data_IF_074250203459
#
_entry.id   IF_074250203459
#
_cell.length_a   1.000
_cell.length_b   1.000
_cell.length_c   1.000
_cell.angle_alpha   90.00
_cell.angle_beta   90.00
_cell.angle_gamma   90.00
#
_symmetry.space_group_name_H-M   'P 1'
#
loop_
_entity.id
_entity.type
_entity.pdbx_description
1 polymer ?
#
# COMPACT_ATOMS: atom_id res chain seq x y z
N UNK A 1 4.90 -48.13 -42.17
CA UNK A 1 5.51 -48.56 -40.98
C UNK A 1 6.30 -47.37 -40.41
N UNK A 2 6.45 -46.97 -39.15
CA UNK A 2 5.92 -46.97 -37.98
C UNK A 2 5.24 -45.54 -37.20
N UNK A 3 4.39 -45.23 -37.01
CA UNK A 3 3.63 -44.02 -36.18
C UNK A 3 4.83 -43.88 -34.85
N UNK A 4 5.15 -42.49 -34.82
CA UNK A 4 5.94 -42.05 -33.96
C UNK A 4 4.76 -41.37 -32.96
N UNK A 5 4.29 -42.04 -31.95
CA UNK A 5 3.36 -41.62 -31.10
C UNK A 5 3.72 -42.12 -29.75
N UNK A 6 3.71 -40.52 -28.91
CA UNK A 6 4.32 -40.49 -27.70
C UNK A 6 5.40 -39.26 -27.20
N UNK A 7 4.79 -38.15 -27.17
CA UNK A 7 5.73 -37.15 -26.36
C UNK A 7 4.71 -36.82 -25.47
N UNK A 8 5.50 -36.94 -24.11
CA UNK A 8 4.48 -36.18 -22.83
C UNK A 8 5.66 -34.93 -22.37
N UNK A 9 4.70 -34.07 -22.44
CA UNK A 9 5.65 -32.59 -21.44
C UNK A 9 4.74 -32.78 -20.59
N UNK A 10 5.92 -32.56 -19.56
CA UNK A 10 5.78 -32.59 -18.24
C UNK A 10 5.58 -30.91 -17.27
N UNK A 11 4.34 -30.55 -17.36
CA UNK A 11 4.50 -28.91 -17.33
C UNK A 11 3.42 -29.20 -16.03
N UNK A 12 3.98 -28.87 -14.70
CA UNK A 12 3.72 -28.59 -13.00
C UNK A 12 2.65 -27.27 -13.05
N UNK A 13 1.72 -27.17 -14.32
CA UNK A 13 0.36 -26.05 -13.94
C UNK A 13 -0.51 -26.98 -14.57
N UNK A 14 -1.89 -27.26 -13.68
CA UNK A 14 -3.36 -28.06 -13.37
C UNK A 14 -3.76 -27.91 -15.46
N UNK A 15 -3.08 -28.75 -16.12
CA UNK A 15 -3.74 -29.48 -17.55
C UNK A 15 -3.28 -30.19 -18.02
N UNK A 16 -4.28 -31.26 -17.87
CA UNK A 16 -3.96 -32.84 -18.46
C UNK A 16 -4.11 -32.58 -20.29
N UNK A 17 -3.36 -32.12 -21.43
CA UNK A 17 -3.69 -32.06 -22.50
C UNK A 17 -3.74 -33.40 -23.03
N UNK A 18 -4.85 -34.02 -23.33
CA UNK A 18 -4.74 -35.25 -23.91
C UNK A 18 -5.14 -34.87 -25.48
N UNK A 19 -3.71 -34.99 -26.17
CA UNK A 19 -4.07 -35.65 -27.57
C UNK A 19 -4.86 -34.74 -28.82
N UNK A 20 -5.52 -34.08 -28.38
CA UNK A 20 -6.66 -33.34 -29.91
C UNK A 20 -6.10 -31.79 -29.57
N UNK A 21 -5.29 -31.64 -29.47
CA UNK A 21 -5.30 -30.04 -29.51
C UNK A 21 -3.78 -29.31 -30.34
N UNK A 22 -3.69 -29.75 -31.68
CA UNK A 22 -2.93 -29.15 -32.47
C UNK A 22 -3.52 -28.29 -33.30
N UNK A 23 -4.82 -28.02 -33.21
CA UNK A 23 -5.10 -26.64 -33.74
C UNK A 23 -5.87 -25.86 -32.88
N UNK A 24 -5.70 -25.71 -31.41
CA UNK A 24 -5.87 -24.17 -30.61
C UNK A 24 -5.10 -24.21 -29.88
N UNK A 25 -3.49 -23.17 -30.08
CA UNK A 25 -2.93 -22.47 -29.21
C UNK A 25 -3.73 -21.19 -29.05
N UNK A 26 -4.32 -20.47 -27.95
CA UNK A 26 -4.54 -19.69 -27.46
C UNK A 26 -3.18 -18.15 -27.68
N UNK A 27 -3.51 -17.24 -28.45
CA UNK A 27 -2.52 -15.95 -28.65
C UNK A 27 -1.69 -15.45 -27.59
N UNK A 28 -2.00 -16.07 -26.29
CA UNK A 28 -1.57 -15.60 -25.01
C UNK A 28 -0.75 -16.38 -24.16
N UNK A 29 -0.35 -17.63 -24.66
CA UNK A 29 0.24 -18.37 -24.47
C UNK A 29 1.57 -18.37 -25.84
N UNK A 30 2.83 -17.97 -24.52
CA UNK A 30 4.39 -18.07 -25.08
C UNK A 30 5.27 -19.00 -24.96
N UNK A 31 4.54 -20.36 -25.94
CA UNK A 31 4.95 -21.59 -26.02
C UNK A 31 6.47 -21.17 -25.88
N UNK A 32 7.09 -20.31 -26.77
CA UNK A 32 9.17 -20.56 -26.83
C UNK A 32 9.57 -20.13 -25.51
N UNK A 33 8.71 -19.56 -24.48
CA UNK A 33 9.51 -19.17 -23.43
C UNK A 33 9.26 -20.69 -21.94
N UNK A 34 8.10 -21.41 -22.61
CA UNK A 34 8.28 -22.64 -21.51
C UNK A 34 8.95 -23.47 -21.89
N UNK A 35 8.58 -23.82 -23.27
CA UNK A 35 9.62 -24.50 -24.04
C UNK A 35 11.92 -24.30 -23.22
N UNK A 36 11.75 -23.02 -23.47
CA UNK A 36 13.39 -23.19 -22.99
C UNK A 36 13.22 -23.53 -21.67
N UNK A 37 12.60 -23.30 -20.46
CA UNK A 37 12.81 -23.78 -19.48
C UNK A 37 12.37 -25.11 -19.10
N UNK A 38 12.28 -26.25 -20.13
CA UNK A 38 11.81 -27.52 -20.28
C UNK A 38 13.12 -28.54 -20.50
N UNK A 39 13.07 -29.61 -20.31
CA UNK A 39 14.12 -30.67 -20.54
C UNK A 39 13.05 -31.29 -21.39
N UNK A 40 13.45 -30.99 -22.95
CA UNK A 40 12.67 -32.21 -23.67
C UNK A 40 13.64 -33.57 -24.27
N UNK A 41 13.43 -34.48 -23.95
CA UNK A 41 14.49 -35.65 -24.01
C UNK A 41 13.02 -36.32 -24.50
N UNK A 42 14.10 -37.70 -24.82
CA UNK A 42 13.13 -39.56 -25.23
C UNK A 42 12.99 -40.06 -23.89
N UNK A 43 11.81 -40.04 -23.36
CA UNK A 43 11.40 -41.07 -22.48
C UNK A 43 12.29 -42.36 -22.52
N UNK A 44 13.34 -42.66 -21.66
CA UNK A 44 13.74 -43.85 -21.89
C UNK A 44 13.89 -45.37 -20.11
N UNK A 45 12.90 -45.79 -20.25
CA UNK A 45 12.53 -46.68 -18.98
C UNK A 45 11.25 -46.03 -18.14
N UNK A 46 9.94 -45.85 -18.79
CA UNK A 46 8.83 -45.85 -17.92
C UNK A 46 8.74 -46.17 -16.25
N UNK A 47 9.61 -47.46 -16.03
CA UNK A 47 9.16 -48.05 -14.46
C UNK A 47 10.43 -46.85 -13.30
N UNK A 48 11.14 -46.50 -14.12
CA UNK A 48 12.02 -45.19 -13.33
C UNK A 48 11.03 -43.93 -12.80
N UNK A 49 10.22 -43.98 -13.23
CA UNK A 49 9.27 -42.29 -12.83
C UNK A 49 8.34 -42.71 -12.44
N UNK A 50 8.26 -43.15 -11.10
CA UNK A 50 6.76 -43.20 -10.28
C UNK A 50 6.75 -41.38 -10.01
N UNK A 51 5.70 -40.64 -10.62
CA UNK A 51 5.58 -39.58 -9.91
C UNK A 51 5.47 -39.85 -8.08
N UNK A 52 6.20 -39.17 -7.22
CA UNK A 52 5.59 -39.61 -5.79
C UNK A 52 4.55 -39.72 -5.80
N UNK A 53 3.37 -40.14 -5.64
CA UNK A 53 1.65 -39.96 -4.90
C UNK A 53 1.81 -38.84 -4.49
N UNK A 54 0.89 -38.22 -5.54
CA UNK A 54 0.30 -37.11 -5.36
C UNK A 54 -0.96 -36.76 -4.26
N UNK A 55 -0.54 -36.96 -3.02
CA UNK A 55 -1.24 -36.79 -1.78
C UNK A 55 -2.47 -35.65 -2.25
N UNK A 56 -3.15 -35.94 -2.91
CA UNK A 56 -4.48 -35.05 -2.69
C UNK A 56 -5.02 -35.30 -1.04
N UNK A 57 -4.30 -34.40 -0.39
CA UNK A 57 -4.48 -34.39 1.03
C UNK A 57 -6.43 -34.22 1.12
N UNK A 58 -7.01 -34.94 1.34
CA UNK A 58 -8.70 -34.73 1.53
C UNK A 58 -8.47 -33.56 2.48
N UNK A 59 -8.75 -32.30 2.23
CA UNK A 59 -9.19 -31.29 3.18
C UNK A 59 -10.16 -31.36 3.75
N UNK A 60 -10.41 -31.34 4.75
CA UNK A 60 -11.72 -32.12 5.46
C UNK A 60 -12.25 -30.54 6.11
N UNK A 61 -11.95 -29.33 5.09
CA UNK A 61 -13.38 -27.96 4.93
C UNK A 61 -13.21 -27.78 3.32
N UNK A 62 -14.24 -27.47 3.52
CA UNK A 62 -14.52 -27.08 2.34
C UNK A 62 -14.17 -25.97 1.65
N UNK A 63 -12.89 -26.03 0.57
CA UNK A 63 -12.20 -24.77 0.14
C UNK A 63 -13.44 -23.64 -0.61
N UNK A 64 -14.72 -23.88 -0.16
CA UNK A 64 -15.74 -22.78 -1.09
C UNK A 64 -15.60 -21.80 -0.32
N UNK A 65 -15.30 -21.54 0.76
CA UNK A 65 -15.80 -20.41 1.38
C UNK A 65 -14.42 -19.12 1.76
N UNK A 66 -13.25 -19.17 1.23
CA UNK A 66 -12.03 -18.41 1.35
C UNK A 66 -11.71 -17.67 -0.13
N UNK A 67 -11.69 -18.36 -1.14
CA UNK A 67 -11.65 -17.79 -2.45
C UNK A 67 -10.54 -17.51 -2.29
N UNK A 68 -9.62 -18.48 -2.07
CA UNK A 68 -7.89 -18.30 -2.10
C UNK A 68 -7.35 -19.12 -2.88
N UNK A 69 -6.07 -19.19 -3.50
CA UNK A 69 -5.26 -20.42 -3.95
C UNK A 69 -4.24 -20.30 -3.18
N UNK A 70 -3.23 -20.77 -3.34
CA UNK A 70 -1.82 -21.00 -3.19
C UNK A 70 -0.59 -21.75 -3.75
N UNK A 71 0.55 -21.76 -3.20
CA UNK A 71 1.56 -22.11 -3.83
C UNK A 71 3.12 -22.04 -3.55
N UNK A 72 4.23 -22.78 -3.43
CA UNK A 72 5.26 -22.84 -2.95
C UNK A 72 6.27 -23.26 -3.72
N UNK A 73 7.79 -22.77 -2.94
CA UNK A 73 8.69 -22.83 -3.46
C UNK A 73 9.78 -23.78 -2.19
N UNK A 74 10.78 -23.85 -2.46
CA UNK A 74 12.03 -24.38 -1.42
C UNK A 74 11.56 -23.24 -0.01
N UNK A 75 12.04 -21.92 -0.42
CA UNK A 75 12.37 -21.30 0.91
C UNK A 75 10.77 -20.49 0.94
N UNK A 76 9.87 -20.48 0.56
CA UNK A 76 8.49 -20.09 0.75
C UNK A 76 7.20 -20.60 0.41
N UNK A 77 6.18 -19.91 1.13
CA UNK A 77 4.80 -20.42 0.75
C UNK A 77 4.16 -19.27 0.07
N UNK A 78 3.29 -19.55 -0.46
CA UNK A 78 2.55 -18.06 -0.75
C UNK A 78 0.93 -18.39 -0.72
N UNK A 79 -0.19 -17.69 -0.54
CA UNK A 79 -1.19 -17.28 -0.50
C UNK A 79 -1.89 -16.11 -1.24
N UNK A 80 -3.04 -16.28 -2.22
CA UNK A 80 -3.33 -15.56 -2.63
C UNK A 80 -4.68 -15.36 -2.52
N UNK A 81 -5.35 -14.09 -2.66
CA UNK A 81 -6.73 -14.26 -1.71
C UNK A 81 -7.34 -13.94 -2.54
N UNK A 82 -8.33 -13.39 -3.22
CA UNK A 82 -9.37 -12.65 -4.18
C UNK A 82 -10.68 -12.34 -3.15
N UNK A 83 -10.65 -11.31 -3.10
CA UNK A 83 -11.89 -11.08 -2.07
C UNK A 83 -12.85 -10.06 -2.63
N UNK A 84 -13.03 -9.80 -4.36
CA UNK A 84 -14.03 -9.60 -4.92
C UNK A 84 -14.25 -8.46 -4.73
N UNK A 85 -13.60 -7.44 -3.72
CA UNK A 85 -13.67 -6.00 -3.62
C UNK A 85 -12.50 -4.98 -4.14
N UNK A 86 -12.65 -3.88 -4.43
CA UNK A 86 -11.64 -3.14 -5.13
C UNK A 86 -11.50 -2.48 -3.29
N UNK A 87 -9.85 -2.38 -3.08
CA UNK A 87 -9.44 -1.53 -2.01
C UNK A 87 -9.53 -2.54 -0.47
N UNK A 88 -9.46 -3.91 -0.69
CA UNK A 88 -10.04 -4.40 0.69
C UNK A 88 -9.28 -4.10 2.28
N UNK A 89 -9.81 -4.15 2.72
CA UNK A 89 -8.75 -3.93 4.46
C UNK A 89 -7.88 -5.05 4.27
N UNK A 90 -6.42 -5.22 4.90
CA UNK A 90 -5.75 -6.64 4.80
C UNK A 90 -4.89 -6.51 6.08
N UNK A 91 -5.28 -6.67 6.90
CA UNK A 91 -4.37 -7.20 8.21
C UNK A 91 -4.13 -8.49 7.95
N UNK A 92 -2.62 -8.64 8.32
CA UNK A 92 -1.99 -9.66 8.84
C UNK A 92 -1.17 -9.79 9.81
N UNK A 93 -1.67 -11.27 10.68
CA UNK A 93 -0.59 -11.29 11.73
C UNK A 93 0.12 -12.99 12.10
N UNK A 94 1.38 -12.67 12.80
CA UNK A 94 2.19 -14.48 12.48
C UNK A 94 1.96 -14.37 14.03
N UNK A 95 0.85 -14.90 14.60
CA UNK A 95 1.02 -15.27 15.97
C UNK A 95 2.06 -16.16 16.70
N UNK A 96 2.08 -17.17 16.03
CA UNK A 96 3.16 -18.05 16.66
C UNK A 96 3.62 -18.32 15.13
N UNK A 97 5.23 -19.14 15.07
CA UNK A 97 6.18 -19.43 14.02
C UNK A 97 5.36 -20.30 13.08
N UNK A 98 3.63 -20.99 13.53
CA UNK A 98 3.15 -21.70 12.31
C UNK A 98 1.51 -21.51 12.36
N UNK A 99 1.27 -19.88 13.13
CA UNK A 99 -0.04 -19.63 12.95
C UNK A 99 -0.10 -18.43 12.60
N UNK A 100 -0.84 -18.46 11.40
CA UNK A 100 -0.81 -17.34 10.34
C UNK A 100 -2.24 -16.66 10.25
N UNK A 101 -3.06 -15.68 10.72
CA UNK A 101 -3.89 -15.14 11.20
C UNK A 101 -4.05 -14.01 10.38
N UNK A 102 -5.04 -13.99 9.50
CA UNK A 102 -5.71 -12.21 9.08
C UNK A 102 -7.07 -12.24 8.86
N UNK A 103 -6.76 -11.01 8.36
CA UNK A 103 -8.23 -9.88 8.40
C UNK A 103 -8.47 -9.26 6.82
N UNK A 104 -9.44 -10.10 6.49
CA UNK A 104 -10.08 -9.46 4.93
C UNK A 104 -11.08 -8.95 4.44
N UNK A 105 -11.37 -7.82 4.94
CA UNK A 105 -12.64 -7.28 4.74
C UNK A 105 -13.71 -7.42 5.89
N UNK A 106 -13.22 -6.83 7.44
CA UNK A 106 -13.20 -7.78 8.87
C UNK A 106 -13.79 -9.08 8.65
N UNK A 107 -13.49 -10.18 7.90
CA UNK A 107 -13.99 -11.56 7.90
C UNK A 107 -12.07 -12.04 9.15
N UNK A 108 -11.90 -12.66 9.98
CA UNK A 108 -10.93 -12.98 10.31
C UNK A 108 -11.09 -14.83 10.52
N UNK A 109 -9.83 -15.08 9.44
CA UNK A 109 -9.41 -16.50 9.66
C UNK A 109 -8.23 -16.72 9.82
N UNK A 110 -7.90 -18.13 10.48
CA UNK A 110 -6.32 -18.31 10.42
C UNK A 110 -6.40 -19.98 10.03
N UNK A 111 -4.82 -20.05 9.87
CA UNK A 111 -4.42 -21.25 8.79
C UNK A 111 -3.18 -21.33 9.90
N UNK A 112 -3.22 -22.43 10.19
CA UNK A 112 -1.97 -23.40 11.16
C UNK A 112 -1.73 -24.13 9.92
N UNK A 113 -0.29 -23.61 9.46
CA UNK A 113 0.77 -23.71 8.56
C UNK A 113 1.52 -25.16 9.06
N UNK A 114 2.03 -26.06 8.25
CA UNK A 114 2.39 -27.58 8.53
C UNK A 114 3.87 -26.90 9.35
N UNK A 115 4.59 -26.01 8.77
CA UNK A 115 5.69 -25.78 9.70
C UNK A 115 6.22 -24.79 9.57
N UNK A 116 6.94 -24.21 10.56
CA UNK A 116 7.54 -22.63 10.71
C UNK A 116 7.96 -21.80 9.51
N UNK A 117 7.00 -20.64 9.95
CA UNK A 117 7.64 -19.74 8.95
C UNK A 117 8.48 -17.83 9.69
N UNK A 118 9.23 -17.76 9.03
CA UNK A 118 9.75 -16.15 9.30
C UNK A 118 9.14 -14.74 9.05
N UNK A 119 9.44 -13.90 9.80
CA UNK A 119 8.49 -12.53 9.44
C UNK A 119 9.43 -11.69 9.67
N UNK A 120 9.67 -10.76 8.64
CA UNK A 120 8.31 -10.02 8.22
C UNK A 120 7.95 -10.96 6.73
N UNK A 121 6.36 -11.52 6.71
CA UNK A 121 6.20 -11.80 5.60
C UNK A 121 6.23 -10.55 4.06
N UNK A 122 6.16 -11.19 2.74
CA UNK A 122 6.02 -9.88 2.20
C UNK A 122 4.40 -10.14 1.23
N UNK A 123 3.96 -8.96 1.37
CA UNK A 123 2.82 -8.47 1.11
C UNK A 123 2.80 -7.95 -0.69
N UNK A 124 1.61 -8.74 -1.61
CA UNK A 124 0.82 -7.73 -2.81
C UNK A 124 -0.43 -7.33 -2.82
N UNK A 125 -0.55 -6.53 -2.92
CA UNK A 125 -1.97 -6.02 -3.14
C UNK A 125 -1.84 -5.67 -4.68
N UNK A 126 -2.91 -5.69 -5.29
CA UNK A 126 -3.51 -4.97 -7.06
C UNK A 126 -5.24 -4.63 -6.21
N UNK A 127 -5.06 -3.27 -5.69
CA UNK A 127 -6.07 -3.55 -4.80
C UNK A 127 -7.42 -3.09 -5.89
N UNK A 128 -7.56 -3.04 -7.13
CA UNK A 128 -8.36 -2.57 -8.23
C UNK A 128 -8.86 -3.80 -8.24
N UNK A 129 -8.78 -4.86 -8.22
CA UNK A 129 -9.49 -6.36 -8.63
C UNK A 129 -9.47 -7.11 -7.16
N UNK A 130 -8.77 -6.58 -5.90
CA UNK A 130 -9.08 -7.61 -4.37
C UNK A 130 -8.21 -8.48 -4.99
N UNK A 131 -6.96 -8.36 -5.07
CA UNK A 131 -6.05 -9.90 -5.12
C UNK A 131 -5.25 -9.39 -3.77
N UNK A 132 -4.71 -10.23 -3.31
CA UNK A 132 -4.07 -10.02 -1.83
C UNK A 132 -2.73 -11.55 -1.79
N UNK A 133 -1.88 -11.15 -2.07
CA UNK A 133 -0.74 -12.38 -2.07
C UNK A 133 0.02 -11.82 -0.93
N UNK A 134 -0.02 -12.72 0.19
CA UNK A 134 1.14 -13.49 1.07
C UNK A 134 2.03 -14.02 1.23
N UNK A 135 3.43 -13.89 1.01
CA UNK A 135 4.32 -14.51 1.00
C UNK A 135 5.20 -14.88 2.48
N UNK A 136 5.04 -15.82 2.63
CA UNK A 136 5.63 -16.35 3.67
C UNK A 136 6.84 -17.48 3.72
N UNK A 137 8.28 -16.91 4.37
CA UNK A 137 9.19 -17.17 4.62
C UNK A 137 9.38 -18.31 4.93
N UNK A 138 9.63 -19.88 4.68
CA UNK A 138 10.05 -21.00 5.65
C UNK A 138 11.16 -21.10 6.35
N UNK A 139 10.70 -21.21 7.37
CA UNK A 139 12.39 -21.40 8.45
C UNK A 139 13.16 -22.17 7.91
N UNK A 140 12.48 -23.60 7.46
CA UNK A 140 13.36 -24.61 6.87
C UNK A 140 12.90 -25.08 5.50
N UNK A 141 13.84 -25.10 4.35
CA UNK A 141 13.99 -25.06 2.93
C UNK A 141 13.39 -26.97 2.81
N UNK A 142 12.47 -26.76 1.87
CA UNK A 142 11.62 -27.99 1.13
C UNK A 142 10.36 -27.68 1.10
N UNK A 143 10.13 -28.82 0.00
CA UNK A 143 8.60 -28.47 -0.09
C UNK A 143 7.54 -29.58 0.94
N UNK A 144 6.66 -28.75 1.26
CA UNK A 144 5.30 -29.33 1.69
C UNK A 144 3.98 -29.80 1.38
N UNK A 145 4.06 -31.07 2.06
CA UNK A 145 2.87 -31.54 1.22
C UNK A 145 1.44 -31.07 1.06
N UNK A 146 1.44 -30.36 2.36
CA UNK A 146 0.07 -29.22 2.49
C UNK A 146 0.39 -28.19 3.08
N UNK A 147 -0.49 -27.38 2.78
CA UNK A 147 -0.07 -25.59 3.25
C UNK A 147 -0.22 -25.76 4.52
N UNK A 148 -1.20 -26.24 5.28
CA UNK A 148 -1.72 -26.17 6.73
C UNK A 148 -2.99 -26.75 6.75
N UNK A 149 -3.69 -26.73 7.72
CA UNK A 149 -4.80 -26.75 8.12
C UNK A 149 -5.87 -24.99 8.22
N UNK A 150 -7.12 -24.73 7.65
CA UNK A 150 -7.99 -23.40 7.91
C UNK A 150 -8.98 -23.93 8.98
N UNK A 151 -8.49 -22.68 10.10
CA UNK A 151 -9.47 -22.47 11.47
C UNK A 151 -10.24 -21.91 11.87
N UNK A 152 -11.40 -21.48 12.07
CA UNK A 152 -12.20 -20.32 12.06
C UNK A 152 -11.64 -19.95 13.42
N UNK A 153 -11.48 -18.89 13.78
CA UNK A 153 -10.56 -18.07 15.25
C UNK A 153 -12.16 -17.44 15.47
N UNK A 154 -12.57 -17.28 16.70
CA UNK A 154 -13.58 -16.35 17.29
C UNK A 154 -12.84 -14.75 16.98
N UNK A 155 -13.53 -14.28 16.57
CA UNK A 155 -13.43 -12.70 16.29
C UNK A 155 -12.92 -12.02 17.76
N UNK A 156 -11.57 -11.92 17.97
CA UNK A 156 -10.98 -11.27 18.54
C UNK A 156 -10.78 -9.66 18.04
N UNK A 157 -11.31 -8.72 18.33
CA UNK A 157 -11.04 -7.13 17.76
C UNK A 157 -9.86 -7.05 18.46
N UNK A 158 -8.64 -6.92 18.59
CA UNK A 158 -7.67 -6.17 18.36
C UNK A 158 -7.52 -4.91 17.73
N UNK A 159 -7.61 -3.92 18.73
CA UNK A 159 -7.89 -2.54 18.13
C UNK A 159 -6.63 -1.51 17.54
N UNK A 160 -5.84 -1.76 18.61
CA UNK A 160 -4.38 -1.04 18.70
C UNK A 160 -3.33 -2.46 18.98
N UNK A 161 -2.00 -2.05 18.27
CA UNK A 161 -0.81 -2.75 18.35
C UNK A 161 -0.14 -1.88 18.79
N UNK A 162 1.02 -1.99 19.59
CA UNK A 162 2.44 -1.42 20.32
C UNK A 162 3.50 -1.43 19.13
N UNK A 163 3.77 0.03 19.38
CA UNK A 163 4.85 0.13 18.17
C UNK A 163 6.30 0.41 18.64
N UNK A 164 7.37 -0.02 18.70
CA UNK A 164 8.60 0.75 19.04
C UNK A 164 8.91 1.98 18.34
N UNK A 165 9.70 2.81 18.54
CA UNK A 165 10.23 3.76 18.18
C UNK A 165 11.30 3.89 17.74
N UNK A 166 12.22 3.44 15.85
CA UNK A 166 13.20 2.98 15.94
C UNK A 166 14.15 4.42 15.58
N UNK A 167 13.07 5.08 14.61
CA UNK A 167 14.13 6.35 14.55
C UNK A 167 13.76 7.60 14.16
N UNK A 168 14.09 8.62 15.00
CA UNK A 168 13.48 10.53 15.05
C UNK A 168 14.86 10.86 14.07
N UNK A 169 14.04 12.09 13.10
CA UNK A 169 14.66 12.90 12.45
C UNK A 169 14.25 13.93 12.29
N UNK A 170 14.50 15.16 12.44
CA UNK A 170 14.05 16.65 12.42
C UNK A 170 13.96 16.72 10.39
N UNK A 171 13.07 16.95 9.75
CA UNK A 171 12.58 17.60 8.35
C UNK A 171 12.76 18.45 8.54
N UNK A 172 11.61 19.26 9.47
CA UNK A 172 12.09 20.66 9.24
C UNK A 172 12.41 21.23 10.62
N UNK A 173 12.22 22.43 10.98
CA UNK A 173 12.48 23.10 12.46
C UNK A 173 11.72 22.52 13.11
N UNK A 174 10.39 22.27 13.00
CA UNK A 174 9.08 21.92 13.55
C UNK A 174 8.21 20.87 13.26
N UNK A 175 8.61 19.93 11.98
CA UNK A 175 8.18 18.71 11.73
C UNK A 175 9.80 17.65 12.17
N UNK A 176 8.81 16.53 12.56
CA UNK A 176 9.49 15.51 12.52
C UNK A 176 9.10 13.83 11.66
N UNK A 177 9.84 13.10 11.22
CA UNK A 177 10.13 11.91 10.61
C UNK A 177 9.85 11.07 11.67
N UNK A 178 9.05 10.14 11.85
CA UNK A 178 8.76 9.28 13.34
C UNK A 178 9.23 7.90 12.39
N UNK A 179 9.92 7.02 12.49
CA UNK A 179 9.91 5.37 11.73
C UNK A 179 9.43 4.55 12.81
N UNK A 180 8.36 4.23 13.23
CA UNK A 180 7.67 2.62 14.25
C UNK A 180 8.17 1.02 13.41
N UNK A 181 8.28 0.41 14.68
CA UNK A 181 8.08 -1.34 14.42
C UNK A 181 6.92 -1.90 15.10
N UNK A 182 6.08 -2.45 14.33
CA UNK A 182 5.06 -3.15 15.20
C UNK A 182 6.47 -4.39 16.55
N UNK A 183 5.83 -4.16 17.46
CA UNK A 183 6.30 -5.05 18.18
C UNK A 183 5.56 -6.64 18.19
N UNK A 184 4.44 -6.78 17.91
CA UNK A 184 3.89 -7.85 17.31
C UNK A 184 4.27 -8.15 15.62
N UNK A 185 4.05 -9.43 15.28
CA UNK A 185 4.43 -9.76 14.10
C UNK A 185 3.53 -9.71 12.74
N UNK A 186 2.81 -8.01 12.81
CA UNK A 186 1.90 -7.90 12.31
C UNK A 186 2.04 -6.66 11.29
N UNK A 187 1.24 -6.97 9.91
CA UNK A 187 1.21 -6.22 8.81
C UNK A 187 -0.06 -5.25 8.29
N UNK A 188 -0.44 -4.44 8.76
CA UNK A 188 -1.36 -3.53 8.54
C UNK A 188 -1.68 -2.76 7.33
N UNK A 189 -2.11 -2.70 5.79
CA UNK A 189 -1.94 -2.12 5.19
C UNK A 189 -2.47 -0.72 4.65
N UNK A 190 -2.12 0.39 4.99
CA UNK A 190 -2.73 1.54 5.01
C UNK A 190 -2.91 2.12 3.34
N UNK A 191 -4.38 1.96 2.61
CA UNK A 191 -4.44 2.47 1.51
C UNK A 191 -4.11 3.58 1.46
N UNK A 192 -3.47 4.76 0.81
CA UNK A 192 -3.57 6.44 0.00
C UNK A 192 -4.30 6.64 0.48
N UNK A 193 -4.25 8.33 1.68
CA UNK A 193 -5.37 8.99 2.04
C UNK A 193 -5.80 8.01 3.27
N UNK A 194 -6.44 6.95 3.67
CA UNK A 194 -5.93 6.77 5.09
C UNK A 194 -5.39 6.69 5.95
N UNK A 195 -5.96 6.85 7.37
CA UNK A 195 -5.09 7.20 8.42
C UNK A 195 -5.17 6.26 9.93
N UNK A 196 -4.32 6.18 10.66
CA UNK A 196 -4.29 5.72 11.65
C UNK A 196 -4.81 6.28 13.07
N UNK A 197 -5.03 5.69 14.11
CA UNK A 197 -5.01 6.54 15.09
C UNK A 197 -3.54 6.12 16.17
N UNK A 198 -2.84 7.12 16.58
CA UNK A 198 -1.65 7.08 17.23
C UNK A 198 -2.21 7.43 18.62
N UNK A 199 -2.18 6.38 19.85
CA UNK A 199 -2.65 6.64 21.22
C UNK A 199 -1.32 6.47 21.74
N UNK A 200 -1.09 7.45 23.42
CA UNK A 200 -0.21 7.36 24.13
C UNK A 200 -0.51 7.44 25.24
N UNK A 201 -0.05 7.63 26.62
CA UNK A 201 -0.06 7.95 27.97
C UNK A 201 0.74 9.11 28.24
N UNK A 202 -0.28 10.25 27.95
CA UNK A 202 0.79 11.27 28.69
C UNK A 202 0.43 11.89 29.64
N UNK A 203 0.98 11.89 30.47
CA UNK A 203 0.83 12.62 31.95
C UNK A 203 -0.26 11.74 32.74
N UNK A 204 -0.56 10.69 32.68
CA UNK A 204 -1.47 9.69 33.15
C UNK A 204 -2.69 9.60 32.64
N UNK A 205 -3.36 10.64 31.39
CA UNK A 205 -3.90 10.22 30.38
C UNK A 205 -3.97 9.88 29.38
N UNK A 206 -5.19 8.84 28.60
CA UNK A 206 -4.71 8.36 27.30
C UNK A 206 -5.23 9.43 26.42
N UNK A 207 -4.12 9.84 25.42
CA UNK A 207 -4.34 10.90 24.43
C UNK A 207 -4.16 9.86 23.17
N UNK A 208 -5.26 10.01 22.05
CA UNK A 208 -4.96 9.37 20.85
C UNK A 208 -5.85 10.56 19.49
N UNK A 209 -5.19 10.66 18.51
CA UNK A 209 -5.15 11.65 17.17
C UNK A 209 -4.83 11.08 15.80
N UNK A 210 -5.85 10.50 14.53
CA UNK A 210 -5.31 10.21 13.65
C UNK A 210 -3.89 11.14 13.08
N UNK A 211 -2.99 10.02 12.30
CA UNK A 211 -2.05 10.47 11.73
C UNK A 211 -1.79 9.10 10.48
N UNK A 212 -1.96 10.30 9.17
CA UNK A 212 -1.62 9.73 7.57
C UNK A 212 -0.04 8.68 8.07
N UNK A 213 -0.06 7.51 7.83
CA UNK A 213 1.64 7.20 7.46
C UNK A 213 1.89 7.59 6.54
N UNK A 214 3.19 8.00 6.38
CA UNK A 214 3.94 8.42 4.86
C UNK A 214 4.28 7.26 4.93
N UNK A 215 4.04 6.45 3.63
CA UNK A 215 4.61 5.12 2.94
C UNK A 215 5.81 5.64 2.56
N UNK A 216 6.61 4.50 2.29
CA UNK A 216 8.29 4.83 2.22
C UNK A 216 8.48 5.06 0.79
N UNK A 217 7.99 6.82 0.48
CA UNK A 217 7.85 7.77 -0.74
C UNK A 217 9.16 7.74 -0.59
N UNK A 218 10.04 8.03 0.14
CA UNK A 218 11.26 8.30 0.16
C UNK A 218 12.29 7.26 -0.03
N UNK A 219 12.51 6.60 -1.23
CA UNK A 219 13.78 5.55 -1.89
C UNK A 219 14.74 5.87 -1.08
N UNK A 220 15.03 6.27 -0.45
CA UNK A 220 16.19 6.58 0.70
C UNK A 220 16.12 5.83 1.82
N UNK A 221 17.50 5.04 2.25
CA UNK A 221 17.25 4.45 3.81
C UNK A 221 18.50 5.42 4.21
N UNK A 222 18.52 6.71 4.21
CA UNK A 222 18.75 7.76 5.32
C UNK A 222 17.81 7.78 6.17
N UNK A 223 16.62 7.42 5.92
CA UNK A 223 15.39 7.33 7.26
C UNK A 223 15.20 6.58 7.99
N UNK A 224 16.18 4.95 7.75
CA UNK A 224 15.87 3.56 8.43
C UNK A 224 15.47 2.88 7.74
N UNK A 225 15.43 1.53 7.70
CA UNK A 225 15.07 0.28 6.96
C UNK A 225 13.35 0.25 7.37
N UNK A 226 13.15 0.41 6.03
CA UNK A 226 12.09 0.07 6.04
C UNK A 226 11.28 -1.38 5.96
N UNK A 227 10.39 -1.69 6.80
CA UNK A 227 9.93 -3.30 5.65
C UNK A 227 8.40 -2.97 6.34
N UNK A 228 7.72 -4.24 5.93
CA UNK A 228 5.77 -4.79 5.99
C UNK A 228 5.50 -4.23 7.77
N UNK A 229 6.34 -5.04 8.56
CA UNK A 229 6.12 -4.49 9.72
C UNK A 229 6.41 -2.93 10.43
N UNK A 230 7.06 -2.48 9.97
CA UNK A 230 7.25 -0.70 9.87
C UNK A 230 6.17 0.16 9.43
N UNK A 231 5.72 1.31 10.16
CA UNK A 231 5.06 2.10 10.36
C UNK A 231 5.80 3.84 9.93
N UNK A 232 5.70 4.49 9.58
CA UNK A 232 6.20 6.58 9.02
C UNK A 232 4.78 7.13 9.45
N UNK A 233 5.48 8.47 10.42
CA UNK A 233 4.64 9.72 10.65
C UNK A 233 5.18 10.70 10.36
N UNK A 234 4.81 11.80 9.97
CA UNK A 234 5.25 12.88 10.15
C UNK A 234 4.35 13.73 10.93
N UNK A 235 4.94 14.62 12.40
CA UNK A 235 4.53 14.90 13.68
C UNK A 235 5.20 16.14 13.33
N UNK A 236 4.01 17.55 12.97
CA UNK A 236 4.57 18.90 13.30
C UNK A 236 4.11 19.17 15.10
N UNK A 237 5.36 19.67 15.29
CA UNK A 237 5.36 19.74 16.99
C UNK A 237 4.95 20.99 17.07
N UNK A 238 3.14 21.10 18.16
CA UNK A 238 2.90 22.06 18.02
C UNK A 238 2.80 22.79 19.61
N UNK A 239 3.32 23.49 20.00
CA UNK A 239 3.79 24.38 21.26
C UNK A 239 2.34 23.59 22.35
N UNK A 240 1.01 24.33 22.23
CA UNK A 240 0.40 23.26 22.78
C UNK A 240 -0.59 21.94 22.70
N UNK A 241 0.42 21.54 21.86
CA UNK A 241 -0.40 20.13 21.80
C UNK A 241 0.09 18.54 22.38
N UNK A 242 -0.54 18.26 23.52
CA UNK A 242 -0.94 16.82 23.95
C UNK A 242 0.26 16.14 23.78
N UNK A 243 -0.40 15.70 22.72
CA UNK A 243 0.36 14.34 22.09
C UNK A 243 1.35 14.40 20.95
N UNK A 244 1.74 15.31 19.99
CA UNK A 244 2.32 15.95 19.25
C UNK A 244 3.79 16.24 19.87
N UNK A 245 3.84 17.15 21.04
CA UNK A 245 4.63 17.07 21.97
C UNK A 245 5.23 15.98 22.21
N UNK A 246 4.51 14.74 23.28
CA UNK A 246 5.11 13.73 23.55
C UNK A 246 5.94 13.13 22.11
N UNK A 247 5.21 12.78 20.81
CA UNK A 247 5.67 11.98 20.24
C UNK A 247 6.99 13.06 19.69
N UNK A 248 7.04 14.35 19.58
CA UNK A 248 8.46 14.74 19.10
C UNK A 248 9.46 14.52 20.07
N UNK A 249 9.32 14.19 21.55
CA UNK A 249 9.83 13.73 22.58
C UNK A 249 10.29 12.69 22.98
N UNK A 250 9.94 11.72 22.13
CA UNK A 250 10.26 10.26 22.15
C UNK A 250 11.82 10.08 21.85
N UNK A 251 12.30 8.96 22.97
CA UNK A 251 13.76 8.50 21.98
C UNK A 251 13.37 7.01 21.16
N UNK A 252 14.58 6.66 20.95
CA UNK A 252 14.71 5.62 20.51
C UNK A 252 14.25 4.38 21.36
N UNK A 253 13.54 3.41 21.29
CA UNK A 253 13.36 2.49 22.06
C UNK A 253 11.99 2.55 22.93
N UNK A 254 11.14 3.41 22.78
CA UNK A 254 9.90 4.06 23.37
C UNK A 254 8.91 3.73 22.32
N UNK A 255 7.89 3.56 23.35
CA UNK A 255 6.37 2.62 22.54
C UNK A 255 5.14 3.72 22.26
N UNK A 256 4.25 3.40 21.09
CA UNK A 256 3.47 4.21 21.03
C UNK A 256 2.12 2.69 20.79
N UNK A 257 1.10 3.04 20.94
CA UNK A 257 -0.19 2.29 20.77
C UNK A 257 -0.80 2.99 19.22
N UNK A 258 -1.14 1.79 18.32
CA UNK A 258 -1.67 2.58 16.86
C UNK A 258 -2.66 1.40 16.37
N UNK A 259 -3.63 2.28 16.24
CA UNK A 259 -4.38 1.41 15.18
C UNK A 259 -5.03 0.97 14.33
N UNK A 260 -5.52 0.54 13.68
CA UNK A 260 -6.13 -0.21 12.41
C UNK A 260 -6.09 0.45 11.49
N UNK A 261 -5.90 0.63 10.45
CA UNK A 261 -6.11 1.56 9.20
C UNK A 261 -7.64 2.49 9.46
N UNK A 262 -8.15 3.56 9.15
CA UNK A 262 -9.44 3.74 9.04
C UNK A 262 -9.41 5.38 8.13
N UNK A 263 -11.05 5.85 7.85
CA UNK A 263 -10.99 6.60 6.69
C UNK A 263 -11.90 6.16 5.40
N UNK A 264 -12.35 6.78 4.85
CA UNK A 264 -13.38 6.75 3.53
C UNK A 264 -12.61 7.47 2.43
N UNK A 265 -11.56 8.00 2.29
CA UNK A 265 -10.99 7.83 1.42
C UNK A 265 -10.81 6.92 0.39
N UNK A 266 -10.87 7.13 -0.74
CA UNK A 266 -11.56 5.71 -1.73
C UNK A 266 -10.32 6.92 -3.19
N UNK A 267 -9.66 5.99 -3.44
CA UNK A 267 -9.19 6.05 -5.10
C UNK A 267 -10.17 6.63 -6.18
N UNK A 268 -10.14 7.69 -6.70
CA UNK A 268 -10.88 8.11 -7.62
C UNK A 268 -10.17 7.24 -8.78
N UNK A 269 -10.76 5.92 -9.10
CA UNK A 269 -10.33 5.55 -10.29
C UNK A 269 -10.49 5.59 -11.54
N UNK A 270 -12.11 6.55 -11.52
CA UNK A 270 -12.61 7.37 -12.41
C UNK A 270 -12.27 8.77 -13.12
N UNK A 271 -11.07 8.91 -12.19
CA UNK A 271 -10.49 10.16 -12.85
C UNK A 271 -9.28 10.22 -13.42
N UNK A 272 -9.02 11.08 -14.44
CA UNK A 272 -7.18 10.95 -14.53
C UNK A 272 -6.08 11.99 -14.25
N UNK A 273 -7.07 13.03 -13.55
CA UNK A 273 -6.38 14.01 -13.18
C UNK A 273 -6.80 15.10 -11.84
N UNK A 274 -5.61 14.62 -11.02
CA UNK A 274 -5.79 14.90 -9.34
C UNK A 274 -5.00 16.39 -8.96
N UNK A 275 -5.74 17.42 -8.44
CA UNK A 275 -5.49 18.33 -8.33
C UNK A 275 -5.59 18.21 -6.57
N UNK A 276 -4.07 18.55 -5.76
CA UNK A 276 -3.97 18.30 -4.48
C UNK A 276 -3.01 19.51 -3.97
N UNK A 277 -3.99 19.84 -3.02
CA UNK A 277 -4.20 21.40 -2.00
C UNK A 277 -4.08 20.81 -0.62
N UNK A 278 -2.40 20.91 -0.61
CA UNK A 278 -2.05 20.46 0.98
C UNK A 278 -1.61 22.35 1.37
N UNK A 279 -1.31 22.18 3.17
CA UNK A 279 -0.99 22.94 3.54
C UNK A 279 -0.18 22.73 4.99
N UNK A 280 1.18 22.56 5.16
CA UNK A 280 2.09 22.57 6.22
C UNK A 280 1.44 20.55 6.44
N UNK A 281 1.37 19.97 7.32
CA UNK A 281 1.71 18.63 7.17
C UNK A 281 0.11 18.04 6.68
N UNK A 282 -0.66 18.93 5.60
CA UNK A 282 -1.70 18.08 5.27
C UNK A 282 -1.10 17.64 4.04
N UNK A 283 -0.09 17.61 3.83
CA UNK A 283 0.94 17.35 2.83
C UNK A 283 0.99 15.66 2.57
N UNK A 284 1.09 15.32 3.97
CA UNK A 284 0.73 13.57 4.50
C UNK A 284 0.08 12.47 3.58
N UNK A 285 -1.38 12.67 3.21
CA UNK A 285 -1.83 12.19 2.91
C UNK A 285 -1.65 12.14 1.05
N UNK A 286 -1.39 13.35 0.79
CA UNK A 286 -1.11 13.37 -0.52
C UNK A 286 -0.18 12.99 -1.21
N UNK A 287 1.48 12.74 -0.09
CA UNK A 287 2.09 12.05 -0.54
C UNK A 287 1.96 10.29 -1.13
N UNK A 288 0.99 9.87 -0.35
CA UNK A 288 0.44 8.49 -0.57
C UNK A 288 -0.23 8.41 -1.89
N UNK A 289 -0.35 9.53 -2.41
CA UNK A 289 -1.70 9.58 -3.62
C UNK A 289 -0.56 9.66 -4.77
N UNK A 290 -0.08 10.70 -4.45
CA UNK A 290 1.14 10.89 -5.77
C UNK A 290 2.23 9.40 -5.87
N UNK A 291 1.74 9.00 -5.03
CA UNK A 291 3.22 7.83 -4.75
C UNK A 291 1.86 6.76 -5.83
N UNK A 292 0.85 6.63 -5.44
CA UNK A 292 0.27 5.50 -6.00
C UNK A 292 0.08 5.77 -7.43
N UNK A 293 -0.91 7.24 -7.77
CA UNK A 293 -0.74 7.69 -9.08
C UNK A 293 0.20 7.17 -10.03
N UNK A 294 1.91 7.66 -9.69
CA UNK A 294 3.17 7.50 -10.31
C UNK A 294 3.18 6.28 -10.49
N UNK A 295 2.92 5.24 -9.49
CA UNK A 295 3.45 3.67 -9.35
C UNK A 295 2.28 2.79 -10.70
N UNK A 296 0.86 3.34 -10.35
CA UNK A 296 -0.18 2.40 -11.16
C UNK A 296 0.12 1.96 -12.53
N UNK A 297 -0.28 0.78 -12.65
CA UNK A 297 0.29 -0.24 -13.99
C UNK A 297 -1.53 0.13 -14.43
N UNK A 298 -1.99 0.54 -14.13
CA UNK A 298 -3.25 0.74 -15.10
C UNK A 298 -3.84 1.68 -15.64
N UNK A 299 -3.38 3.11 -15.01
CA UNK A 299 -3.82 4.57 -14.85
C UNK A 299 -2.97 5.37 -15.51
N UNK A 300 -2.68 6.20 -16.07
CA UNK A 300 -1.65 7.00 -16.13
C UNK A 300 -2.24 8.34 -15.09
N UNK A 301 -1.92 8.49 -14.39
CA UNK A 301 -2.49 9.69 -13.34
C UNK A 301 -1.64 11.09 -13.76
N UNK A 302 -2.53 12.34 -14.42
CA UNK A 302 -1.82 13.67 -13.75
C UNK A 302 -2.00 14.12 -12.55
N UNK A 303 -0.64 14.75 -12.06
CA UNK A 303 -1.40 15.13 -10.42
C UNK A 303 -0.23 16.40 -10.82
N UNK A 304 -1.29 17.51 -9.66
CA UNK A 304 -0.55 18.70 -9.59
C UNK A 304 -1.22 19.31 -7.66
N UNK A 305 0.45 19.65 -7.43
CA UNK A 305 0.58 19.97 -5.97
C UNK A 305 0.02 21.27 -5.87
N UNK A 306 -0.49 22.16 -5.36
CA UNK A 306 -0.19 22.90 -4.93
C UNK A 306 -0.13 23.16 -3.20
N UNK A 307 1.33 23.28 -2.84
CA UNK A 307 1.85 23.25 -1.25
C UNK A 307 1.85 24.71 -0.68
N UNK A 308 0.92 25.18 0.30
CA UNK A 308 0.81 26.02 1.10
C UNK A 308 2.31 26.24 2.20
N UNK A 309 3.14 27.05 2.38
CA UNK A 309 3.79 27.01 3.59
C UNK A 309 3.95 28.29 3.92
N UNK A 310 4.85 28.71 5.29
CA UNK A 310 4.83 29.59 5.45
C UNK A 310 6.54 30.49 4.57
N UNK A 311 6.82 29.83 5.14
CA UNK A 311 8.23 29.89 4.09
C UNK A 311 9.24 28.95 3.87
N UNK A 312 10.49 28.98 2.54
CA UNK A 312 10.53 27.92 2.16
C UNK A 312 11.17 26.75 3.07
N UNK A 313 11.75 27.40 4.29
CA UNK A 313 12.60 26.58 5.58
C UNK A 313 11.26 25.41 6.05
N UNK A 314 9.94 25.32 6.09
CA UNK A 314 8.61 24.73 6.14
C UNK A 314 8.45 23.52 5.03
N UNK A 315 8.86 23.88 4.28
CA UNK A 315 8.39 22.87 2.83
C UNK A 315 9.15 21.62 3.54
N UNK A 316 8.70 20.37 3.47
CA UNK A 316 8.47 19.29 3.96
C UNK A 316 9.28 18.84 2.87
N UNK A 317 10.64 18.39 2.76
CA UNK A 317 10.83 17.38 1.43
C UNK A 317 10.82 18.01 0.57
N UNK A 318 11.39 19.45 0.32
CA UNK A 318 11.13 19.98 -1.05
C UNK A 318 12.11 19.48 -2.04
N UNK A 319 13.44 19.55 -1.90
CA UNK A 319 14.59 19.24 -2.87
C UNK A 319 13.86 17.10 -3.10
N UNK A 320 13.38 16.50 -2.07
CA UNK A 320 12.81 14.81 -2.92
C UNK A 320 11.33 15.47 -3.70
N UNK A 321 10.73 16.67 -3.48
CA UNK A 321 9.49 16.89 -4.35
C UNK A 321 9.85 17.11 -5.63
N UNK A 322 11.02 18.33 -5.89
CA UNK A 322 11.82 18.81 -6.90
C UNK A 322 12.02 17.59 -7.96
N UNK A 323 13.10 16.95 -7.56
CA UNK A 323 13.27 15.86 -7.73
C UNK A 323 12.57 14.95 -8.38
N UNK A 324 11.38 14.79 -8.20
CA UNK A 324 10.13 13.61 -8.71
C UNK A 324 9.26 14.49 -9.41
N UNK A 325 9.25 15.90 -9.45
CA UNK A 325 8.41 16.51 -10.31
C UNK A 325 9.57 16.82 -11.28
N UNK A 326 10.73 16.96 -11.50
CA UNK A 326 11.75 16.96 -12.48
C UNK A 326 12.05 15.64 -13.06
N UNK A 327 11.64 14.71 -12.55
CA UNK A 327 11.93 13.32 -13.30
C UNK A 327 10.62 12.77 -14.05
N UNK A 328 9.47 13.35 -13.43
CA UNK A 328 7.88 12.98 -14.04
C UNK A 328 7.61 14.10 -14.64
N UNK A 329 8.15 14.98 -15.44
CA UNK A 329 7.56 16.36 -15.60
C UNK A 329 6.22 16.35 -16.24
N UNK A 330 6.39 15.43 -17.22
CA UNK A 330 4.91 14.94 -17.57
C UNK A 330 3.94 14.64 -16.87
N UNK A 331 3.32 14.21 -15.86
CA UNK A 331 2.71 13.48 -15.21
C UNK A 331 2.71 14.24 -13.58
N UNK A 332 3.86 15.32 -12.98
CA UNK A 332 3.99 15.57 -11.54
C UNK A 332 4.41 17.28 -11.93
N UNK A 333 3.38 17.62 -11.47
CA UNK A 333 4.08 19.08 -11.11
C UNK A 333 3.66 19.93 -9.77
N UNK A 334 4.54 20.56 -9.24
CA UNK A 334 4.72 20.85 -7.72
C UNK A 334 4.90 22.11 -7.92
N UNK A 335 4.01 23.18 -7.19
CA UNK A 335 4.00 24.79 -6.94
C UNK A 335 4.12 24.53 -4.92
N UNK A 336 4.64 25.45 -4.98
CA UNK A 336 4.71 26.14 -3.74
C UNK A 336 4.46 27.82 -3.79
N UNK A 337 3.34 27.59 -2.79
CA UNK A 337 2.80 28.53 -2.20
C UNK A 337 3.33 29.33 -0.73
N UNK A 338 3.83 30.90 -0.58
CA UNK A 338 4.85 30.85 0.46
C UNK A 338 3.66 32.34 1.54
N UNK A 339 3.20 31.87 2.33
CA UNK A 339 2.55 32.80 2.98
C UNK A 339 3.51 34.34 2.87
N UNK A 340 4.78 34.11 3.82
CA UNK A 340 5.13 35.17 4.52
C UNK A 340 6.50 35.32 3.29
N UNK A 341 6.83 36.80 2.86
CA UNK A 341 7.77 37.54 1.56
C UNK A 341 8.89 37.09 2.26
N UNK A 342 9.18 35.68 1.44
CA UNK A 342 11.00 35.56 1.38
C UNK A 342 10.51 36.25 -0.19
N UNK A 343 12.30 36.60 -0.62
CA UNK A 343 12.67 37.17 -1.56
C UNK A 343 13.13 36.10 -2.72
N UNK A 344 11.94 34.89 -2.96
CA UNK A 344 11.50 34.03 -3.43
C UNK A 344 11.38 34.02 -5.35
N UNK A 345 12.12 34.25 -6.02
CA UNK A 345 12.23 34.55 -6.96
C UNK A 345 11.13 34.00 -8.22
N UNK A 346 10.83 32.78 -7.66
CA UNK A 346 10.24 31.22 -8.34
C UNK A 346 8.74 30.98 -7.83
N UNK A 347 8.18 31.91 -7.03
CA UNK A 347 6.85 31.43 -6.38
C UNK A 347 5.89 32.33 -6.19
N UNK A 348 4.57 31.71 -6.04
CA UNK A 348 3.80 32.83 -5.57
C UNK A 348 3.41 32.99 -4.27
N UNK A 349 3.61 34.29 -3.65
CA UNK A 349 3.55 34.60 -2.44
C UNK A 349 2.10 35.05 -1.65
N UNK A 350 1.69 34.44 -0.81
CA UNK A 350 0.47 35.08 -0.47
C UNK A 350 -0.25 33.61 0.22
N UNK A 351 -1.52 33.79 0.81
CA UNK A 351 -2.10 32.48 1.26
C UNK A 351 -2.92 32.02 -0.59
N UNK A 352 -3.67 30.89 -0.22
CA UNK A 352 -4.50 30.80 -1.62
C UNK A 352 -6.07 31.07 -1.43
N UNK A 353 -5.64 31.77 -2.93
CA UNK A 353 -7.17 32.75 -2.87
C UNK A 353 -7.42 32.19 -4.02
N UNK A 354 -8.66 33.28 -4.79
CA UNK A 354 -9.28 32.92 -6.05
C UNK A 354 -7.98 32.99 -7.41
N UNK A 355 -7.17 33.86 -7.02
CA UNK A 355 -5.94 33.76 -8.11
C UNK A 355 -5.55 32.70 -8.01
N UNK A 356 -5.14 32.38 -7.02
CA UNK A 356 -4.12 31.49 -7.33
C UNK A 356 -5.02 30.06 -7.40
N UNK A 357 -5.87 29.67 -7.48
CA UNK A 357 -6.93 28.44 -7.89
C UNK A 357 -7.17 29.26 -9.58
N UNK A 358 -7.17 30.11 -10.05
CA UNK A 358 -7.60 30.48 -11.07
C UNK A 358 -6.32 30.41 -12.44
N UNK A 359 -5.17 30.81 -11.50
CA UNK A 359 -4.19 30.39 -12.19
C UNK A 359 -3.41 28.91 -12.47
N UNK A 360 -3.85 27.93 -11.43
CA UNK A 360 -2.98 26.97 -11.65
C UNK A 360 -4.11 25.76 -11.81
N UNK A 361 -5.70 25.85 -11.62
CA UNK A 361 -6.56 25.31 -11.90
C UNK A 361 -6.56 25.14 -13.78
N UNK A 362 -7.04 24.19 -14.05
CA UNK A 362 -7.24 24.35 -15.66
C UNK A 362 -8.45 24.77 -16.01
N UNK A 363 -8.34 25.38 -17.25
CA UNK A 363 -10.03 25.46 -17.54
C UNK A 363 -10.80 24.59 -18.08
N UNK A 364 -11.40 24.77 -17.23
CA UNK A 364 -12.95 23.44 -17.64
C UNK A 364 -13.79 23.73 -18.50
N UNK A 365 -13.88 23.21 -19.44
CA UNK A 365 -15.19 22.91 -20.31
C UNK A 365 -15.91 22.13 -19.97
N UNK A 366 -17.13 21.76 -19.92
CA UNK A 366 -18.13 20.86 -19.66
C UNK A 366 -18.01 19.34 -19.99
N UNK A 367 -17.33 19.09 -21.20
CA UNK A 367 -16.93 17.79 -21.47
C UNK A 367 -15.49 17.73 -20.80
N UNK A 368 -14.81 18.16 -19.89
CA UNK A 368 -13.15 17.95 -19.29
C UNK A 368 -13.32 17.81 -18.19
N UNK A 369 -13.79 18.33 -16.99
CA UNK A 369 -14.17 18.82 -15.59
C UNK A 369 -14.50 16.88 -15.28
N UNK A 370 -15.49 16.49 -15.57
CA UNK A 370 -15.45 14.91 -14.89
C UNK A 370 -14.37 14.18 -15.14
N UNK A 371 -13.12 14.42 -15.66
CA UNK A 371 -11.78 13.97 -15.54
C UNK A 371 -11.01 14.39 -14.06
N UNK A 372 -11.37 15.18 -13.92
CA UNK A 372 -10.60 15.76 -12.40
C UNK A 372 -11.41 15.47 -11.00
N UNK A 373 -10.31 15.50 -10.49
CA UNK A 373 -10.58 15.28 -8.81
C UNK A 373 -9.75 16.50 -7.97
N UNK A 374 -10.31 16.86 -6.52
CA UNK A 374 -9.02 17.83 -5.36
C UNK A 374 -9.39 17.10 -4.33
N UNK A 375 -8.18 17.02 -3.93
CA UNK A 375 -7.98 16.58 -2.63
C UNK A 375 -7.34 17.77 -1.84
N UNK A 376 -7.89 17.81 -0.37
CA UNK A 376 -7.45 19.20 0.81
C UNK A 376 -7.25 18.30 1.60
N UNK A 377 -6.43 18.84 2.23
CA UNK A 377 -5.59 18.93 3.45
C UNK A 377 -4.50 20.01 3.92
N UNK A 378 -5.31 20.42 4.94
CA UNK A 378 -4.29 21.00 5.84
C UNK A 378 -4.97 21.92 7.15
N UNK A 379 -4.51 22.89 7.97
CA UNK A 379 -5.35 23.71 8.83
C UNK A 379 -6.69 23.93 8.62
N UNK A 380 -7.67 23.86 9.69
CA UNK A 380 -9.38 24.45 9.23
C UNK A 380 -9.70 25.35 8.43
N UNK A 381 -8.99 26.44 8.97
CA UNK A 381 -9.18 27.88 8.17
C UNK A 381 -8.79 27.15 6.51
N UNK A 382 -7.50 27.09 6.26
CA UNK A 382 -7.48 26.01 4.85
C UNK A 382 -8.66 25.57 4.22
N UNK A 383 -8.39 24.44 4.68
CA UNK A 383 -9.77 23.61 4.40
C UNK A 383 -10.99 24.11 3.92
N UNK A 384 -11.96 25.08 4.92
CA UNK A 384 -12.72 25.59 4.71
C UNK A 384 -12.51 26.79 3.50
N UNK A 385 -11.72 27.47 3.44
CA UNK A 385 -11.59 28.17 2.09
C UNK A 385 -11.28 27.72 0.87
N UNK A 386 -10.44 26.35 0.81
CA UNK A 386 -10.68 25.77 -0.63
C UNK A 386 -11.70 24.37 -1.41
N UNK A 387 -12.07 24.62 -0.03
CA UNK A 387 -13.28 23.55 0.03
C UNK A 387 -14.84 24.91 -1.34
N UNK A 388 -14.79 25.92 -0.03
CA UNK A 388 -15.34 26.67 -1.16
C UNK A 388 -14.87 27.37 -2.39
N UNK A 389 -13.78 27.38 -2.43
CA UNK A 389 -12.82 27.79 -3.64
C UNK A 389 -13.50 26.76 -5.00
N UNK A 390 -13.14 25.47 -4.50
CA UNK A 390 -13.21 24.26 -5.18
C UNK A 390 -15.20 23.97 -5.80
N UNK A 391 -15.74 24.39 -4.70
CA UNK A 391 -17.14 24.49 -5.43
C UNK A 391 -17.70 25.70 -5.64
N UNK A 392 -16.57 27.23 -5.73
CA UNK A 392 -17.37 27.58 -6.83
C UNK A 392 -16.72 27.65 -8.08
N UNK A 393 -15.50 26.41 -8.18
CA UNK A 393 -15.35 26.43 -9.68
C UNK A 393 -15.89 25.40 -10.16
N UNK A 394 -17.40 24.63 -9.35
CA UNK A 394 -18.23 24.21 -9.53
C UNK A 394 -18.20 22.80 -9.51
N UNK A 395 -16.95 22.25 -8.76
CA UNK A 395 -17.04 20.64 -8.26
C UNK A 395 -17.55 20.12 -7.30
N UNK A 396 -18.50 18.82 -7.92
CA UNK A 396 -19.64 18.10 -7.09
C UNK A 396 -18.64 17.35 -5.95
N UNK A 397 -19.62 17.42 -5.05
CA UNK A 397 -19.18 15.95 -3.87
C UNK A 397 -19.10 14.92 -3.83
N UNK A 398 -18.69 14.41 -5.48
CA UNK A 398 -18.03 13.13 -5.72
C UNK A 398 -16.42 13.08 -6.69
N UNK A 399 -16.17 14.69 -6.67
CA UNK A 399 -15.17 14.89 -7.08
C UNK A 399 -14.15 15.89 -6.27
N UNK A 400 -14.47 15.55 -5.22
CA UNK A 400 -13.14 16.20 -4.23
C UNK A 400 -13.61 15.88 -2.81
N UNK A 401 -12.54 15.33 -2.01
CA UNK A 401 -12.10 15.20 -0.75
C UNK A 401 -11.21 16.30 0.36
N UNK A 402 -12.09 16.44 1.47
CA UNK A 402 -11.31 17.32 2.31
C UNK A 402 -10.69 16.19 3.41
N UNK A 403 -9.75 16.10 3.80
CA UNK A 403 -9.23 14.92 4.37
C UNK A 403 -9.18 16.10 5.75
N UNK A 404 -9.96 15.52 6.92
CA UNK A 404 -10.20 16.63 8.56
C UNK A 404 -10.13 15.46 9.54
#
# INVERSE_FOLDING_TARGET
MHKITNCVILLTVNTLFTKDCERQIHAWVNYESILQKCVVGRLVNEERFKLPNLLKADTEVSENDLNMDWFQQLGFICFVFYTKTPYPEVSITLKRPNEFCFVLNGKTRSINLHKAVTWPCVVKIVADIGKVQVKLIKKVLGLWPIFGTISLTKHIQIDYWKCELLVSYDVTDNVKYLLFKYEQNVYNHVYPGRHIYVKANVNGHNVSRPYTPVWPIVETTEYGRISEDTLCVLVKNYPNGKLSQHLCSLRQGDSIEVSRPQGNFECWTSKTNLILLAAGTGITPMLSIIWNALHSPIKKYNVTLLFCNKKESYIIWKNYLDKKSATNSSRLTVRYILSEKENYESGDEGHVDENIINKYFPVFNDNTKNEYAVCICGPPGFNKLCEKLVIQRGFNKDEYFVFG
#
